data_IF_965516301545
#
_entry.id   IF_965516301545
#
_cell.length_a   1.000
_cell.length_b   1.000
_cell.length_c   1.000
_cell.angle_alpha   90.00
_cell.angle_beta   90.00
_cell.angle_gamma   90.00
#
_symmetry.space_group_name_H-M   'P 1'
#
loop_
_entity.id
_entity.type
_entity.pdbx_description
1 polymer ?
#
# COMPACT_ATOMS: atom_id res chain seq x y z
N UNK A 1 35.89 -4.29 19.23
CA UNK A 1 35.93 -2.96 18.57
C UNK A 1 36.56 -3.23 16.90
N UNK A 2 37.88 -3.60 16.84
CA UNK A 2 38.83 -3.53 15.35
C UNK A 2 37.25 -4.40 14.30
N UNK A 3 36.55 -5.32 14.57
CA UNK A 3 35.90 -5.79 13.29
C UNK A 3 35.38 -4.49 12.74
N UNK A 4 34.44 -4.35 13.28
CA UNK A 4 33.37 -2.83 12.81
C UNK A 4 34.08 -2.17 12.00
N UNK A 5 35.11 -1.48 12.41
CA UNK A 5 36.10 -0.46 11.93
C UNK A 5 36.41 -1.24 10.52
N UNK A 6 36.87 -2.24 10.57
CA UNK A 6 37.63 -2.99 9.36
C UNK A 6 36.37 -2.98 8.40
N UNK A 7 35.51 -3.31 8.76
CA UNK A 7 34.06 -4.06 7.72
C UNK A 7 33.42 -2.30 7.37
N UNK A 8 33.56 -1.35 7.49
CA UNK A 8 32.84 -0.32 7.57
C UNK A 8 33.90 0.53 6.29
N UNK A 9 35.16 0.11 6.66
CA UNK A 9 35.72 0.68 5.61
C UNK A 9 36.18 0.27 4.33
N UNK A 10 36.12 -1.25 4.21
CA UNK A 10 36.14 -2.01 2.89
C UNK A 10 34.38 -1.73 2.86
N UNK A 11 33.69 -1.83 3.05
CA UNK A 11 31.94 -1.29 2.56
C UNK A 11 32.40 0.49 1.67
N UNK A 12 33.02 1.27 2.20
CA UNK A 12 33.17 2.68 1.66
C UNK A 12 34.16 2.40 0.78
N UNK A 13 35.28 1.48 0.50
CA UNK A 13 36.01 1.39 -0.54
C UNK A 13 35.21 1.09 -1.68
N UNK A 14 34.43 0.09 -1.10
CA UNK A 14 33.86 -0.93 -2.28
C UNK A 14 32.78 0.07 -3.16
N UNK A 15 32.06 1.06 -1.76
CA UNK A 15 30.86 1.82 -2.75
C UNK A 15 31.87 3.07 -3.62
N UNK A 16 33.39 3.68 -3.29
CA UNK A 16 33.85 4.33 -3.86
C UNK A 16 34.50 3.80 -4.96
N UNK A 17 34.78 2.37 -5.22
CA UNK A 17 35.13 2.03 -6.94
C UNK A 17 33.78 1.48 -7.34
N UNK A 18 32.75 1.61 -7.24
CA UNK A 18 31.15 1.56 -7.47
C UNK A 18 31.25 2.91 -8.36
N UNK A 19 31.35 3.91 -7.69
CA UNK A 19 31.13 5.51 -8.38
C UNK A 19 32.04 6.07 -8.81
N UNK A 20 33.42 5.61 -8.65
CA UNK A 20 34.34 6.46 -9.41
C UNK A 20 34.40 5.77 -10.71
N UNK A 21 35.13 6.80 -12.08
CA UNK A 21 35.35 6.73 -13.31
C UNK A 21 36.36 5.39 -13.06
N UNK A 22 35.90 4.75 -14.20
CA UNK A 22 37.02 3.27 -14.85
C UNK A 22 38.16 3.69 -13.72
N UNK A 23 38.33 2.80 -12.46
CA UNK A 23 39.87 2.60 -12.62
C UNK A 23 41.26 1.81 -13.44
N UNK A 24 42.34 1.88 -13.74
CA UNK A 24 42.93 1.25 -14.88
C UNK A 24 43.99 -0.05 -14.13
N UNK A 25 43.64 -0.23 -13.02
CA UNK A 25 44.22 -2.10 -11.61
C UNK A 25 43.36 -3.25 -12.94
N UNK A 26 43.72 -4.27 -12.89
CA UNK A 26 42.86 -5.38 -13.36
C UNK A 26 42.25 -5.96 -12.27
N UNK A 27 42.56 -5.80 -10.98
CA UNK A 27 42.17 -6.45 -9.82
C UNK A 27 40.71 -5.33 -9.88
N UNK A 28 40.82 -3.79 -9.16
CA UNK A 28 40.39 -3.10 -9.06
C UNK A 28 38.68 -3.03 -10.43
N UNK A 29 39.38 -3.09 -11.45
CA UNK A 29 38.26 -3.95 -12.50
C UNK A 29 37.22 -4.96 -12.09
N UNK A 30 38.23 -6.32 -11.56
CA UNK A 30 37.10 -7.25 -11.13
C UNK A 30 36.46 -7.01 -9.97
N UNK A 31 37.16 -6.40 -9.16
CA UNK A 31 35.99 -5.75 -8.14
C UNK A 31 34.39 -4.53 -8.64
N UNK A 32 35.23 -4.05 -9.55
CA UNK A 32 34.02 -3.22 -9.79
C UNK A 32 33.38 -4.14 -10.64
N UNK A 33 33.23 -4.80 -11.61
CA UNK A 33 32.63 -6.13 -12.18
C UNK A 33 31.46 -6.80 -11.25
N UNK A 34 32.37 -6.83 -9.73
CA UNK A 34 31.59 -7.99 -9.01
C UNK A 34 30.40 -6.87 -7.99
N UNK A 35 30.69 -5.76 -7.60
CA UNK A 35 30.11 -4.53 -6.84
C UNK A 35 28.72 -4.34 -7.75
N UNK A 36 29.17 -4.06 -9.12
CA UNK A 36 28.03 -3.84 -9.95
C UNK A 36 27.44 -5.00 -10.02
N UNK A 37 27.55 -6.54 -10.15
CA UNK A 37 27.05 -7.84 -10.32
C UNK A 37 25.95 -7.47 -8.76
N UNK A 38 26.72 -7.72 -7.76
CA UNK A 38 26.06 -7.50 -6.33
C UNK A 38 24.46 -6.60 -6.37
N UNK A 39 24.63 -5.21 -6.58
CA UNK A 39 24.20 -4.17 -6.92
C UNK A 39 23.15 -4.18 -7.81
N UNK A 40 22.97 -4.96 -9.14
CA UNK A 40 22.31 -5.73 -9.64
C UNK A 40 21.19 -6.99 -9.42
N UNK A 41 22.16 -7.56 -8.66
CA UNK A 41 20.98 -8.95 -7.90
C UNK A 41 20.45 -8.06 -6.61
N UNK A 42 20.52 -7.16 -6.28
CA UNK A 42 19.83 -6.49 -4.93
C UNK A 42 18.90 -5.49 -6.02
N UNK A 43 18.94 -5.20 -6.90
CA UNK A 43 17.82 -4.18 -7.27
C UNK A 43 16.95 -5.32 -8.22
N UNK A 44 17.00 -6.33 -8.88
CA UNK A 44 16.54 -7.41 -9.58
C UNK A 44 15.66 -8.39 -8.61
N UNK A 45 16.82 -8.48 -7.65
CA UNK A 45 15.66 -9.32 -6.34
C UNK A 45 14.67 -8.60 -5.71
N UNK A 46 14.89 -7.06 -5.30
CA UNK A 46 13.43 -6.12 -4.88
C UNK A 46 12.93 -6.20 -5.69
N UNK A 47 13.22 -5.75 -7.01
CA UNK A 47 11.86 -5.81 -8.29
C UNK A 47 11.01 -6.91 -7.83
N UNK A 48 11.84 -8.25 -8.28
CA UNK A 48 11.13 -9.49 -7.96
C UNK A 48 9.99 -9.65 -7.03
N UNK A 49 10.38 -9.35 -6.08
CA UNK A 49 9.96 -9.16 -4.97
C UNK A 49 8.57 -8.51 -5.11
N UNK A 50 8.76 -7.35 -5.43
CA UNK A 50 7.53 -6.23 -5.51
C UNK A 50 6.38 -7.15 -6.37
N UNK A 51 7.26 -7.48 -7.47
CA UNK A 51 6.71 -7.67 -8.71
C UNK A 51 6.28 -9.45 -9.14
N UNK A 52 6.54 -10.21 -7.52
CA UNK A 52 6.29 -11.80 -7.51
C UNK A 52 5.78 -12.49 -8.04
N UNK A 53 4.64 -12.03 -8.71
CA UNK A 53 3.26 -12.36 -8.99
C UNK A 53 3.30 -12.63 -10.60
N UNK A 54 4.48 -11.69 -11.33
CA UNK A 54 4.43 -11.31 -12.88
C UNK A 54 5.74 -11.63 -12.98
N UNK A 55 6.63 -11.84 -12.25
CA UNK A 55 7.98 -12.05 -13.25
C UNK A 55 8.55 -13.57 -12.30
N UNK A 56 7.89 -14.47 -12.31
CA UNK A 56 8.02 -16.14 -10.80
C UNK A 56 8.92 -16.54 -12.25
N UNK A 57 9.22 -16.82 -13.31
CA UNK A 57 9.79 -17.54 -14.01
C UNK A 57 11.54 -16.80 -13.61
N UNK A 58 12.18 -18.24 -13.20
CA UNK A 58 13.70 -18.10 -12.49
C UNK A 58 14.51 -17.56 -14.01
N UNK A 59 14.10 -17.84 -15.58
CA UNK A 59 14.40 -17.50 -16.73
C UNK A 59 14.18 -15.52 -16.82
N UNK A 60 13.26 -15.34 -16.39
CA UNK A 60 13.18 -13.76 -16.69
C UNK A 60 13.98 -12.99 -15.36
N UNK A 61 14.12 -13.34 -14.05
CA UNK A 61 14.88 -13.52 -13.34
C UNK A 61 16.59 -13.48 -13.63
N UNK A 62 17.07 -14.48 -14.52
CA UNK A 62 18.94 -14.46 -14.43
C UNK A 62 19.05 -13.82 -15.84
N UNK A 63 17.94 -13.38 -17.13
CA UNK A 63 17.69 -12.58 -18.04
C UNK A 63 18.11 -10.89 -17.39
N UNK A 64 16.88 -10.70 -16.96
CA UNK A 64 17.32 -8.99 -16.11
C UNK A 64 18.14 -9.32 -15.40
N UNK A 65 18.74 -9.59 -14.22
CA UNK A 65 19.62 -9.77 -13.92
C UNK A 65 20.86 -9.14 -15.09
N UNK A 66 21.09 -10.23 -15.64
CA UNK A 66 22.32 -10.22 -16.66
C UNK A 66 22.08 -8.86 -16.98
N UNK A 67 20.88 -8.32 -17.79
CA UNK A 67 20.96 -7.20 -18.74
C UNK A 67 21.14 -5.90 -17.52
N UNK A 68 21.14 -6.01 -16.35
CA UNK A 68 21.07 -4.78 -14.98
C UNK A 68 22.85 -5.00 -15.11
N UNK A 69 23.25 -6.15 -14.93
CA UNK A 69 24.82 -6.60 -14.59
C UNK A 69 25.69 -6.03 -15.67
N UNK A 70 25.23 -5.89 -16.72
CA UNK A 70 25.96 -5.34 -17.99
C UNK A 70 25.88 -3.48 -18.10
N UNK A 71 24.24 -3.13 -18.05
CA UNK A 71 23.71 -2.12 -17.84
C UNK A 71 24.85 -0.85 -16.86
N UNK A 72 24.86 -1.63 -15.94
CA UNK A 72 25.63 -1.26 -14.46
C UNK A 72 27.03 -1.38 -14.40
N UNK A 73 27.71 -1.98 -15.40
CA UNK A 73 28.98 -1.82 -15.92
C UNK A 73 29.45 -1.13 -16.57
N UNK A 74 28.53 -0.97 -17.69
CA UNK A 74 28.96 0.14 -18.66
C UNK A 74 28.27 1.16 -18.59
N UNK A 75 27.81 1.78 -17.50
CA UNK A 75 27.35 3.42 -17.59
C UNK A 75 27.29 4.27 -16.52
N UNK A 76 28.02 5.06 -16.12
CA UNK A 76 28.27 5.91 -14.68
C UNK A 76 26.76 6.05 -14.44
N UNK A 77 26.30 6.46 -15.53
CA UNK A 77 24.68 7.24 -15.13
C UNK A 77 23.91 6.18 -14.44
N UNK A 78 23.95 4.98 -15.32
CA UNK A 78 22.51 4.09 -14.56
C UNK A 78 23.11 4.04 -13.17
N UNK A 79 24.37 3.39 -12.97
CA UNK A 79 25.45 3.46 -11.76
C UNK A 79 24.79 4.19 -10.70
N UNK A 80 24.59 5.72 -11.06
CA UNK A 80 24.80 7.16 -10.10
C UNK A 80 22.90 7.21 -9.75
N UNK A 81 22.05 6.92 -11.14
CA UNK A 81 20.87 6.54 -10.56
C UNK A 81 20.28 5.29 -10.13
N UNK A 82 20.94 4.36 -9.52
CA UNK A 82 20.69 3.32 -9.06
C UNK A 82 21.18 3.73 -7.87
N UNK A 83 22.18 4.03 -7.28
CA UNK A 83 22.65 4.95 -5.59
C UNK A 83 21.21 5.51 -5.77
N UNK A 84 21.12 6.93 -6.38
CA UNK A 84 20.17 8.00 -5.89
C UNK A 84 18.48 7.07 -6.08
N UNK A 85 18.56 6.08 -6.22
CA UNK A 85 17.24 5.62 -6.87
C UNK A 85 16.84 4.95 -5.14
N UNK A 86 18.01 4.37 -4.82
CA UNK A 86 17.96 2.98 -3.04
C UNK A 86 18.00 4.69 -2.17
N UNK A 87 18.47 5.54 -2.27
CA UNK A 87 18.71 6.60 -1.37
C UNK A 87 16.94 7.35 -1.27
N UNK A 88 16.29 7.81 -2.50
CA UNK A 88 15.23 8.29 -2.57
C UNK A 88 14.12 7.18 -1.98
N UNK A 89 14.16 6.05 -1.79
CA UNK A 89 13.69 5.07 -1.12
C UNK A 89 13.61 5.25 0.42
N UNK A 90 14.70 5.92 0.77
CA UNK A 90 15.45 6.57 1.99
C UNK A 90 14.72 7.29 2.68
N UNK A 91 14.51 8.56 1.89
CA UNK A 91 14.30 9.90 1.76
C UNK A 91 12.31 10.03 2.74
N UNK A 92 12.59 10.92 3.47
CA UNK A 92 10.87 11.21 4.10
C UNK A 92 10.15 10.68 2.84
N UNK A 93 9.87 11.28 1.77
CA UNK A 93 8.71 11.24 0.75
C UNK A 93 8.91 9.92 0.29
N UNK A 94 9.71 9.38 -0.41
CA UNK A 94 9.77 7.96 -0.66
C UNK A 94 9.50 7.06 0.29
N UNK A 95 9.87 6.78 0.98
CA UNK A 95 9.81 6.36 2.80
C UNK A 95 8.13 6.23 3.02
N UNK A 96 7.62 7.50 2.61
CA UNK A 96 5.97 7.58 3.23
C UNK A 96 5.29 7.13 2.04
N UNK A 97 5.87 7.03 0.72
CA UNK A 97 4.99 6.73 -0.57
C UNK A 97 4.93 5.18 -0.21
N UNK A 98 6.28 4.22 0.39
CA UNK A 98 6.64 2.87 0.10
C UNK A 98 5.74 2.46 1.41
N UNK A 99 5.76 2.90 2.75
CA UNK A 99 4.92 2.58 3.67
C UNK A 99 3.15 2.70 3.13
N UNK A 100 2.83 3.93 2.62
CA UNK A 100 1.25 3.85 2.07
C UNK A 100 1.17 2.74 0.73
N UNK A 101 1.93 2.84 -0.36
CA UNK A 101 1.49 1.75 -0.73
C UNK A 101 1.98 -0.01 -0.15
N UNK A 102 2.95 -0.17 0.77
CA UNK A 102 2.49 -1.31 1.67
C UNK A 102 1.40 -1.63 2.69
N UNK A 103 0.85 -0.16 3.13
CA UNK A 103 -0.93 -0.45 3.60
C UNK A 103 -1.93 -0.86 3.25
N UNK A 104 -1.48 -0.21 1.61
CA UNK A 104 -2.59 -0.44 0.77
C UNK A 104 -2.98 -1.32 0.10
N UNK A 105 -1.67 -2.26 -0.19
CA UNK A 105 -1.26 -4.18 -0.41
C UNK A 105 -1.92 -4.79 0.92
N UNK A 106 -1.58 -4.68 2.06
CA UNK A 106 -2.16 -5.08 3.41
C UNK A 106 -3.75 -5.09 3.57
N UNK A 107 -4.33 -3.84 3.31
CA UNK A 107 -6.05 -3.04 3.66
C UNK A 107 -6.55 -4.11 2.58
N UNK A 108 -6.13 -4.18 1.05
CA UNK A 108 -6.65 -5.17 -0.02
C UNK A 108 -6.80 -6.47 0.41
N UNK A 109 -5.79 -7.17 0.66
CA UNK A 109 -5.85 -8.57 1.52
C UNK A 109 -6.68 -8.94 2.59
N UNK A 110 -7.12 -8.08 3.43
CA UNK A 110 -7.87 -8.22 4.60
C UNK A 110 -9.19 -8.11 4.13
N UNK A 111 -9.92 -7.18 3.33
CA UNK A 111 -11.20 -6.89 2.67
C UNK A 111 -11.54 -8.45 2.41
N UNK A 112 -11.29 -9.18 1.54
CA UNK A 112 -11.49 -10.67 0.98
C UNK A 112 -12.06 -11.52 2.73
N UNK A 113 -11.27 -11.68 3.87
CA UNK A 113 -11.26 -12.07 5.08
C UNK A 113 -12.43 -11.35 5.54
N UNK A 114 -12.49 -10.22 5.65
CA UNK A 114 -14.32 -9.51 6.37
C UNK A 114 -15.25 -10.29 5.53
N UNK A 115 -15.20 -10.40 4.19
CA UNK A 115 -16.72 -10.69 3.45
C UNK A 115 -16.80 -12.12 3.82
N UNK A 116 -15.48 -12.73 4.01
CA UNK A 116 -15.53 -14.33 4.40
C UNK A 116 -16.30 -14.49 5.16
N UNK A 117 -16.24 -14.09 6.22
CA UNK A 117 -16.91 -13.70 7.91
C UNK A 117 -18.12 -13.17 7.90
N UNK A 118 -18.05 -12.73 7.12
CA UNK A 118 -19.36 -11.56 7.17
C UNK A 118 -20.64 -12.62 6.35
N UNK A 119 -20.13 -13.12 5.39
CA UNK A 119 -21.40 -14.62 4.89
C UNK A 119 -21.24 -15.52 5.85
N UNK A 120 -20.39 -16.05 6.99
CA UNK A 120 -20.83 -16.71 7.98
C UNK A 120 -21.80 -16.26 9.23
N UNK A 121 -21.91 -15.20 9.61
CA UNK A 121 -22.33 -14.14 10.18
C UNK A 121 -23.99 -14.09 9.85
N UNK A 122 -24.20 -14.04 8.34
CA UNK A 122 -25.17 -14.29 7.58
C UNK A 122 -25.90 -15.15 7.62
N UNK A 123 -25.39 -16.63 7.60
CA UNK A 123 -25.64 -18.28 7.97
C UNK A 123 -26.09 -18.46 9.14
N UNK A 124 -25.86 -17.79 10.17
CA UNK A 124 -25.79 -17.90 11.57
C UNK A 124 -27.16 -17.05 11.86
N UNK A 125 -27.22 -15.69 11.76
CA UNK A 125 -28.34 -15.12 11.84
C UNK A 125 -29.61 -15.69 11.32
N UNK A 126 -29.51 -16.20 10.00
CA UNK A 126 -30.75 -17.16 9.36
C UNK A 126 -30.80 -18.12 9.70
N UNK A 127 -29.59 -19.03 10.40
CA UNK A 127 -30.30 -20.03 11.25
C UNK A 127 -31.02 -19.78 12.37
N UNK A 128 -29.99 -18.59 12.95
CA UNK A 128 -30.88 -18.59 14.50
C UNK A 128 -32.71 -17.79 14.32
N UNK A 129 -32.63 -17.42 13.23
CA UNK A 129 -34.01 -16.50 12.97
C UNK A 129 -34.69 -17.50 12.93
N UNK A 130 -34.46 -18.76 12.10
CA UNK A 130 -35.31 -19.53 11.61
C UNK A 130 -35.75 -20.52 13.01
N UNK A 131 -34.45 -21.21 13.93
CA UNK A 131 -34.93 -21.26 15.33
C UNK A 131 -35.70 -21.07 15.81
N UNK A 132 -35.49 -19.72 15.90
CA UNK A 132 -36.33 -19.06 17.20
C UNK A 132 -38.11 -18.58 16.39
N UNK A 133 -38.00 -18.43 15.54
CA UNK A 133 -39.10 -17.65 14.67
C UNK A 133 -40.49 -18.97 14.67
N UNK A 134 -39.53 -20.09 13.51
CA UNK A 134 -40.15 -21.51 13.71
C UNK A 134 -40.48 -22.16 14.45
N UNK A 135 -39.74 -22.36 15.56
CA UNK A 135 -39.71 -23.71 16.45
C UNK A 135 -40.38 -22.86 17.54
N UNK A 136 -40.48 -21.48 17.60
CA UNK A 136 -40.44 -21.26 19.34
C UNK A 136 -41.76 -20.29 19.09
N UNK A 137 -41.57 -18.92 18.29
CA UNK A 137 -42.83 -18.01 18.79
C UNK A 137 -43.74 -18.33 18.05
N UNK A 138 -43.80 -19.33 16.76
CA UNK A 138 -44.95 -19.05 15.35
C UNK A 138 -45.80 -20.67 16.07
N UNK A 139 -44.97 -21.30 16.63
CA UNK A 139 -45.95 -22.53 17.24
C UNK A 139 -46.87 -21.99 18.71
N UNK A 140 -45.99 -20.91 19.27
CA UNK A 140 -46.55 -20.53 20.85
C UNK A 140 -48.03 -19.45 20.27
N UNK A 141 -47.66 -19.02 19.35
CA UNK A 141 -48.51 -17.77 19.12
C UNK A 141 -49.93 -18.64 18.14
N UNK A 142 -49.43 -19.36 17.64
CA UNK A 142 -50.53 -20.38 17.24
C UNK A 142 -51.82 -21.21 18.17
N UNK A 143 -50.81 -21.78 19.23
CA UNK A 143 -51.62 -22.39 20.55
C UNK A 143 -52.07 -21.20 21.24
N UNK A 144 -51.51 -20.06 21.34
CA UNK A 144 -52.22 -18.94 21.99
C UNK A 144 -53.66 -18.62 21.18
N UNK A 145 -53.77 -18.34 20.14
CA UNK A 145 -54.94 -18.40 19.13
C UNK A 145 -55.54 -19.44 19.47
N UNK A 146 -54.95 -20.62 18.90
CA UNK A 146 -56.09 -21.87 19.85
C UNK A 146 -56.97 -22.20 20.73
N UNK A 147 -56.55 -21.14 21.97
CA UNK A 147 -57.00 -21.23 23.06
C UNK A 147 -57.82 -19.87 23.25
N UNK A 148 -57.41 -18.88 22.76
CA UNK A 148 -58.47 -17.73 22.64
C UNK A 148 -59.98 -18.71 21.80
N UNK A 149 -59.69 -19.01 20.39
CA UNK A 149 -60.58 -19.14 19.90
C UNK A 149 -61.69 -20.46 20.64
N UNK A 150 -61.15 -20.80 21.26
CA UNK A 150 -61.89 -22.13 22.33
C UNK A 150 -61.98 -21.21 23.22
N UNK A 151 -61.87 -20.40 23.69
CA UNK A 151 -62.54 -19.51 24.97
C UNK A 151 -63.67 -18.70 24.33
N UNK A 152 -63.45 -18.24 23.19
CA UNK A 152 -64.57 -18.05 22.37
C UNK A 152 -65.52 -19.01 22.18
N UNK A 153 -65.51 -20.02 21.97
CA UNK A 153 -66.24 -21.23 21.25
C UNK A 153 -67.16 -21.71 22.41
N UNK A 154 -66.44 -21.55 23.35
CA UNK A 154 -67.27 -21.78 25.02
C UNK A 154 -67.47 -20.93 25.90
N UNK A 155 -67.16 -19.40 25.50
CA UNK A 155 -68.37 -18.74 26.05
C UNK A 155 -69.69 -18.99 25.63
N UNK A 156 -70.56 -19.14 26.46
CA UNK A 156 -72.04 -19.22 26.29
C UNK A 156 -72.44 -17.64 26.49
N UNK A 157 -73.54 -17.53 25.71
CA UNK A 157 -74.02 -16.09 25.95
C UNK A 157 -73.62 -15.92 27.59
N UNK A 158 -73.00 -14.69 27.97
CA UNK A 158 -73.12 -14.38 28.74
C UNK A 158 -74.06 -13.48 29.35
N UNK A 159 -75.13 -13.99 29.60
CA UNK A 159 -76.68 -13.39 29.75
C UNK A 159 -76.92 -12.92 31.16
N UNK A 160 -75.23 -12.16 31.37
CA UNK A 160 -75.59 -10.97 32.66
C UNK A 160 -75.70 -9.57 31.93
N UNK A 161 -76.09 -9.84 30.71
CA UNK A 161 -76.04 -7.88 29.93
C UNK A 161 -77.36 -8.42 28.79
N UNK A 162 -78.23 -9.37 28.79
CA UNK A 162 -78.88 -9.70 27.48
C UNK A 162 -79.99 -8.70 27.51
N UNK A 163 -79.84 -7.78 28.19
CA UNK A 163 -80.94 -6.27 28.09
C UNK A 163 -80.16 -5.06 27.55
N UNK A 164 -78.69 -5.13 27.73
CA UNK A 164 -78.36 -3.67 27.33
C UNK A 164 -77.14 -3.78 25.97
N UNK A 165 -76.47 -4.75 25.65
CA UNK A 165 -75.83 -4.70 24.36
C UNK A 165 -76.18 -6.05 23.53
N UNK A 166 -76.43 -6.09 22.17
CA UNK A 166 -76.63 -7.02 21.30
C UNK A 166 -75.20 -7.91 20.78
N UNK A 167 -74.23 -8.47 21.41
CA UNK A 167 -73.21 -9.01 20.99
C UNK A 167 -73.05 -9.69 19.75
N UNK A 168 -72.78 -9.37 18.26
CA UNK A 168 -72.92 -10.55 17.06
C UNK A 168 -71.56 -10.03 15.86
N UNK A 169 -70.57 -10.66 16.37
CA UNK A 169 -69.21 -10.28 16.03
C UNK A 169 -68.70 -12.21 15.55
N UNK A 170 -68.25 -12.29 14.68
CA UNK A 170 -67.74 -13.83 14.21
C UNK A 170 -66.09 -13.35 14.22
N UNK A 171 -65.57 -13.80 15.32
CA UNK A 171 -63.92 -13.84 15.78
C UNK A 171 -63.06 -14.60 14.80
N UNK A 172 -62.65 -13.92 13.55
CA UNK A 172 -61.89 -14.51 12.96
C UNK A 172 -60.18 -13.90 13.35
N UNK A 173 -59.63 -15.16 13.50
CA UNK A 173 -58.23 -14.85 14.49
C UNK A 173 -57.14 -16.05 12.90
N UNK A 174 -56.73 -15.44 12.07
CA UNK A 174 -56.11 -16.14 10.79
C UNK A 174 -54.48 -15.90 11.32
N UNK A 175 -53.90 -17.05 11.76
CA UNK A 175 -52.52 -17.16 11.49
C UNK A 175 -52.09 -17.57 10.76
N UNK A 176 -52.39 -17.86 9.25
CA UNK A 176 -52.06 -19.55 9.13
C UNK A 176 -51.35 -18.41 7.51
N UNK A 177 -51.16 -17.14 7.31
CA UNK A 177 -50.15 -16.75 6.82
C UNK A 177 -48.49 -16.28 7.08
N UNK A 178 -48.39 -16.13 8.53
CA UNK A 178 -46.89 -15.39 8.94
C UNK A 178 -45.85 -16.21 8.76
N UNK A 179 -46.00 -17.60 8.85
CA UNK A 179 -44.75 -18.82 8.60
C UNK A 179 -43.79 -18.30 6.96
N UNK A 180 -44.94 -18.60 6.12
CA UNK A 180 -44.80 -18.91 4.76
C UNK A 180 -44.08 -17.47 4.35
N UNK A 181 -45.11 -16.59 4.89
CA UNK A 181 -44.69 -14.76 4.79
C UNK A 181 -42.79 -14.93 4.98
N UNK A 182 -42.90 -15.03 6.11
CA UNK A 182 -42.17 -14.54 6.85
C UNK A 182 -40.71 -15.62 6.28
N UNK A 183 -41.39 -17.00 6.17
CA UNK A 183 -39.70 -17.61 5.03
C UNK A 183 -39.61 -17.31 3.91
N UNK A 184 -40.46 -16.73 3.47
CA UNK A 184 -40.03 -16.25 1.75
C UNK A 184 -39.22 -14.81 1.79
N UNK A 185 -39.80 -13.92 3.13
CA UNK A 185 -38.88 -12.71 2.71
C UNK A 185 -37.82 -12.89 3.60
N UNK A 186 -37.36 -14.01 4.54
CA UNK A 186 -35.94 -14.37 4.96
C UNK A 186 -35.17 -14.62 3.81
N UNK A 187 -35.77 -15.92 3.08
CA UNK A 187 -35.00 -16.02 2.01
C UNK A 187 -34.75 -15.42 0.93
N UNK A 188 -35.43 -14.46 0.77
CA UNK A 188 -35.61 -13.22 -0.43
C UNK A 188 -34.53 -12.22 0.58
N UNK A 189 -34.89 -11.91 1.45
CA UNK A 189 -33.67 -10.85 2.27
C UNK A 189 -31.99 -11.54 1.70
N UNK A 190 -32.14 -12.67 2.29
CA UNK A 190 -30.80 -13.53 2.23
C UNK A 190 -29.88 -13.50 0.97
N UNK A 191 -30.81 -13.94 -0.19
CA UNK A 191 -30.79 -13.75 -1.48
C UNK A 191 -30.35 -12.53 -1.73
N UNK A 192 -30.76 -11.08 -1.97
CA UNK A 192 -30.38 -10.09 -2.06
C UNK A 192 -28.82 -9.68 -1.48
N UNK A 193 -29.05 -10.07 -0.10
CA UNK A 193 -27.60 -9.76 0.99
C UNK A 193 -26.36 -10.78 0.12
N UNK A 194 -26.60 -11.55 -0.31
CA UNK A 194 -25.59 -12.47 -0.38
C UNK A 194 -25.46 -12.33 -1.92
N UNK A 195 -26.10 -12.25 -2.34
CA UNK A 195 -25.96 -11.19 -4.07
C UNK A 195 -24.90 -10.51 -3.94
N UNK A 196 -25.49 -9.08 -3.22
CA UNK A 196 -24.36 -7.82 -2.96
C UNK A 196 -23.61 -8.06 -2.68
N UNK A 197 -23.18 -9.30 -1.49
CA UNK A 197 -22.04 -9.78 -0.93
C UNK A 197 -21.00 -10.41 -2.07
N UNK A 198 -21.11 -11.15 -2.79
CA UNK A 198 -20.95 -11.94 -4.32
C UNK A 198 -20.52 -11.03 -5.01
N UNK A 199 -21.04 -9.91 -5.40
CA UNK A 199 -21.02 -8.81 -6.22
C UNK A 199 -19.66 -7.58 -5.46
N UNK A 200 -19.58 -7.76 -4.04
CA UNK A 200 -18.85 -6.71 -3.47
C UNK A 200 -17.59 -8.11 -3.37
N UNK A 201 -17.53 -9.42 -3.14
CA UNK A 201 -16.38 -10.03 -2.92
C UNK A 201 -15.98 -10.74 -4.67
N UNK A 202 -16.37 -10.32 -5.18
CA UNK A 202 -16.22 -10.33 -7.08
C UNK A 202 -15.10 -9.19 -7.20
N UNK A 203 -15.80 -7.92 -6.99
CA UNK A 203 -15.11 -6.61 -6.98
C UNK A 203 -13.63 -6.53 -6.43
N UNK A 204 -14.18 -6.93 -5.17
CA UNK A 204 -12.57 -6.85 -4.26
C UNK A 204 -11.57 -7.12 -4.66
N UNK A 205 -12.20 -8.97 -4.75
CA UNK A 205 -10.96 -9.75 -5.65
C UNK A 205 -10.41 -9.28 -7.27
N UNK A 206 -11.22 -8.72 -7.53
CA UNK A 206 -10.50 -8.04 -8.98
C UNK A 206 -10.21 -6.71 -8.90
N UNK A 207 -10.20 -6.02 -7.68
CA UNK A 207 -9.78 -4.62 -7.12
C UNK A 207 -8.28 -5.26 -6.30
N UNK A 208 -8.64 -6.33 -5.57
CA UNK A 208 -7.10 -6.59 -4.59
C UNK A 208 -6.11 -7.69 -5.47
N UNK A 209 -6.20 -8.30 -6.64
CA UNK A 209 -5.72 -8.65 -7.86
C UNK A 209 -4.70 -7.41 -8.43
N UNK A 210 -5.52 -6.54 -8.87
CA UNK A 210 -5.05 -5.88 -9.87
C UNK A 210 -4.27 -4.42 -9.17
N UNK A 211 -5.35 -4.01 -8.32
CA UNK A 211 -4.94 -3.07 -7.54
C UNK A 211 -3.38 -3.14 -6.68
N UNK A 212 -3.48 -4.18 -6.07
CA UNK A 212 -2.26 -4.96 -5.58
C UNK A 212 -0.83 -4.20 -6.48
N UNK A 213 -1.37 -4.88 -7.83
CA UNK A 213 -0.04 -4.53 -8.79
C UNK A 213 -0.20 -3.42 -9.22
N UNK A 214 -1.27 -2.41 -9.37
CA UNK A 214 -1.35 -1.02 -10.01
C UNK A 214 -0.20 -0.55 -9.04
N UNK A 215 -0.29 -0.22 -7.80
CA UNK A 215 -0.06 0.23 -6.45
C UNK A 215 1.30 -0.19 -6.41
N UNK A 216 1.33 -1.06 -6.18
CA UNK A 216 3.34 -1.59 -6.32
C UNK A 216 3.97 -0.37 -7.61
N UNK A 217 3.47 -0.96 -8.80
CA UNK A 217 3.97 -0.60 -9.91
C UNK A 217 3.65 1.17 -10.21
N UNK A 218 2.78 2.03 -9.64
CA UNK A 218 2.90 3.80 -9.32
C UNK A 218 3.86 3.75 -8.57
N UNK A 219 3.64 3.13 -7.26
CA UNK A 219 4.60 3.63 -5.97
C UNK A 219 5.81 3.57 -7.19
N UNK A 220 6.67 2.64 -7.54
CA UNK A 220 7.95 2.69 -8.25
C UNK A 220 8.00 3.33 -9.47
N UNK A 221 7.00 3.69 -10.27
CA UNK A 221 6.85 4.17 -11.22
C UNK A 221 7.40 5.98 -10.45
N UNK A 222 6.62 6.23 -9.42
CA UNK A 222 6.55 7.67 -8.92
C UNK A 222 8.19 8.02 -8.20
N UNK A 223 8.33 6.72 -7.71
CA UNK A 223 10.28 7.11 -7.33
C UNK A 223 10.89 7.31 -8.35
N UNK A 224 10.96 6.40 -9.47
CA UNK A 224 12.02 5.98 -10.28
C UNK A 224 12.01 7.70 -11.61
N UNK A 225 10.23 8.09 -11.62
CA UNK A 225 10.52 9.64 -12.18
C UNK A 225 11.08 10.59 -10.84
N UNK A 226 10.90 10.59 -9.85
CA UNK A 226 11.34 11.49 -8.95
C UNK A 226 12.99 11.50 -9.28
N UNK A 227 13.26 10.68 -9.02
CA UNK A 227 14.82 10.50 -9.30
C UNK A 227 15.27 11.00 -10.31
N UNK A 228 14.54 10.68 -11.68
CA UNK A 228 15.09 10.88 -12.54
C UNK A 228 14.89 12.37 -12.93
N UNK A 229 14.25 12.94 -12.20
CA UNK A 229 13.67 14.28 -12.21
C UNK A 229 14.66 15.07 -11.40
N UNK A 230 14.83 14.42 -10.52
CA UNK A 230 16.30 15.02 -9.58
C UNK A 230 17.62 14.86 -10.13
N UNK A 231 18.06 13.26 -10.96
CA UNK A 231 19.28 13.56 -11.36
C UNK A 231 19.35 14.51 -13.13
N UNK A 232 17.92 15.14 -13.38
CA UNK A 232 18.39 15.57 -14.50
C UNK A 232 18.44 16.95 -14.03
N UNK A 233 17.66 17.54 -13.37
CA UNK A 233 17.96 19.38 -12.20
C UNK A 233 19.05 19.15 -11.66
N UNK A 234 19.61 18.22 -11.29
CA UNK A 234 21.22 18.01 -10.48
C UNK A 234 22.56 18.26 -11.82
N UNK A 235 22.10 17.27 -13.00
CA UNK A 235 22.82 17.88 -14.18
C UNK A 235 22.48 18.92 -15.32
N UNK A 236 21.57 19.55 -15.21
CA UNK A 236 21.00 20.50 -15.97
C UNK A 236 22.59 21.72 -15.71
N UNK A 237 22.90 21.93 -16.93
CA UNK A 237 23.86 23.04 -17.22
C UNK A 237 23.37 24.36 -16.79
N UNK A 238 22.06 24.12 -17.18
CA UNK A 238 21.36 26.22 -17.10
C UNK A 238 20.81 25.65 -15.58
N UNK A 239 20.51 25.31 -14.86
CA UNK A 239 19.86 24.91 -13.53
C UNK A 239 20.89 24.76 -12.38
N UNK A 240 22.30 24.25 -12.97
CA UNK A 240 23.00 23.94 -12.37
C UNK A 240 24.26 24.86 -11.57
N UNK A 241 23.86 24.98 -10.70
CA UNK A 241 25.00 26.17 -9.62
C UNK A 241 24.30 26.20 -8.04
N UNK A 242 22.81 26.11 -8.02
CA UNK A 242 22.08 26.38 -6.63
C UNK A 242 21.70 25.04 -5.71
N UNK A 243 22.31 24.00 -5.39
CA UNK A 243 22.86 23.53 -4.31
C UNK A 243 23.00 24.39 -3.35
N UNK A 244 22.00 24.81 -2.06
CA UNK A 244 22.58 25.77 -0.97
C UNK A 244 23.50 24.60 -0.36
N UNK A 245 24.97 25.32 -0.67
CA UNK A 245 25.62 25.71 -0.21
C UNK A 245 25.73 26.34 1.12
N UNK A 246 25.16 25.61 2.56
CA UNK A 246 24.89 26.86 3.42
C UNK A 246 25.47 27.86 3.87
N UNK A 247 26.97 27.54 4.00
CA UNK A 247 28.21 28.40 4.01
C UNK A 247 28.03 30.04 2.84
N UNK A 248 27.22 29.41 1.63
CA UNK A 248 27.80 30.47 0.63
C UNK A 248 26.29 30.97 0.25
N UNK A 249 25.92 31.96 0.78
CA UNK A 249 24.20 32.30 0.75
C UNK A 249 24.56 32.92 -0.71
N UNK A 250 23.43 33.41 -2.03
CA UNK A 250 23.03 34.37 -2.43
C UNK A 250 23.43 35.96 -1.99
N UNK A 251 23.11 36.20 -0.91
CA UNK A 251 23.64 37.50 -0.10
C UNK A 251 25.15 37.41 -0.05
N UNK A 252 25.74 36.62 0.31
CA UNK A 252 27.52 36.93 0.65
C UNK A 252 28.21 36.77 -0.71
N UNK A 253 27.13 36.39 -2.14
CA UNK A 253 27.93 36.36 -3.42
C UNK A 253 27.60 37.76 -3.86
N UNK A 254 26.22 38.48 -3.64
CA UNK A 254 26.40 39.51 -4.41
C UNK A 254 26.99 41.01 -3.28
N UNK A 255 27.12 40.82 -2.12
CA UNK A 255 28.51 41.53 -1.31
C UNK A 255 29.71 41.36 -1.72
N UNK A 256 30.45 40.06 -2.38
CA UNK A 256 31.49 40.08 -2.41
C UNK A 256 31.37 40.50 -4.06
N UNK A 257 30.86 40.41 -4.64
CA UNK A 257 30.77 41.07 -5.84
C UNK A 257 30.21 42.61 -5.73
N UNK A 258 29.66 43.31 -4.93
CA UNK A 258 29.66 44.27 -4.64
C UNK A 258 31.05 45.09 -4.36
N UNK A 259 31.66 44.39 -3.49
CA UNK A 259 33.10 44.75 -2.79
C UNK A 259 34.30 44.69 -3.78
N UNK A 260 33.62 43.96 -4.91
CA UNK A 260 34.63 43.54 -6.08
C UNK A 260 34.83 44.72 -6.92
N UNK A 261 33.84 45.16 -7.13
CA UNK A 261 33.27 46.76 -7.67
C UNK A 261 33.85 47.76 -7.45
N UNK A 262 34.16 47.86 -5.78
CA UNK A 262 34.96 48.75 -5.31
C UNK A 262 36.52 48.27 -4.82
N UNK A 263 36.66 47.32 -5.93
CA UNK A 263 38.10 47.29 -5.63
C UNK A 263 38.84 46.74 -3.82
N UNK A 264 37.80 46.23 -3.14
CA UNK A 264 38.00 45.98 -2.11
C UNK A 264 38.15 44.37 -1.97
N UNK A 265 39.09 43.70 -0.93
CA UNK A 265 39.37 42.15 -0.87
C UNK A 265 38.26 41.41 -1.12
N UNK A 266 38.06 40.59 -2.32
CA UNK A 266 37.31 39.23 -2.52
C UNK A 266 37.35 37.99 -2.18
N UNK A 267 36.82 37.31 -1.12
CA UNK A 267 36.75 36.11 -1.20
C UNK A 267 36.43 35.12 -2.59
N UNK A 268 35.71 35.98 -3.58
CA UNK A 268 35.20 34.66 -4.73
C UNK A 268 35.63 35.53 -6.08
N UNK A 269 36.65 34.93 -6.87
CA UNK A 269 36.56 33.64 -7.15
C UNK A 269 38.02 32.54 -6.60
N UNK A 270 37.34 31.73 -5.70
CA UNK A 270 38.72 30.92 -5.33
C UNK A 270 39.87 30.54 -5.74
N UNK A 271 40.96 30.71 -5.68
CA UNK A 271 42.02 30.14 -6.57
C UNK A 271 42.14 29.01 -6.52
N UNK A 272 43.31 28.28 -7.30
CA UNK A 272 43.52 27.00 -7.64
C UNK A 272 44.59 26.65 -6.79
N UNK A 273 44.91 27.00 -5.41
CA UNK A 273 45.53 26.95 -4.47
C UNK A 273 44.66 26.81 -3.13
N UNK A 274 43.63 27.83 -3.32
CA UNK A 274 42.32 27.77 -1.96
C UNK A 274 41.52 27.14 -2.81
N UNK A 275 41.12 26.24 -3.51
CA UNK A 275 40.16 25.24 -4.01
C UNK A 275 40.43 23.85 -3.26
N UNK A 276 42.38 23.61 -3.76
CA UNK A 276 42.45 22.83 -3.46
C UNK A 276 42.58 22.69 -1.76
N UNK A 277 43.10 23.66 -0.58
CA UNK A 277 42.91 23.90 0.46
C UNK A 277 41.65 23.53 0.98
N UNK A 278 40.60 24.11 0.66
CA UNK A 278 38.96 24.04 1.19
C UNK A 278 38.43 23.01 0.61
N UNK A 279 38.61 22.51 -0.36
CA UNK A 279 37.81 21.20 -0.86
C UNK A 279 38.58 20.06 -0.08
N UNK A 280 39.66 19.85 0.29
CA UNK A 280 40.58 18.88 0.71
C UNK A 280 40.12 18.84 1.80
N UNK A 281 40.26 20.30 2.70
CA UNK A 281 39.83 19.72 4.03
C UNK A 281 38.37 19.66 4.94
N UNK A 282 37.84 19.46 3.88
CA UNK A 282 35.97 18.47 3.88
C UNK A 282 36.29 17.06 4.60
N UNK A 283 37.18 16.51 4.28
CA UNK A 283 37.63 15.02 4.66
C UNK A 283 38.38 15.12 5.95
N UNK A 284 38.08 15.26 6.98
CA UNK A 284 38.10 15.46 8.35
C UNK A 284 36.93 14.73 9.07
#
# INVERSE_FOLDING_TARGET
MGVWSSGTRLFLRLWGLYVSPRSPGRVDFLQHLGVCSLVALGLVGLLSAAFSWFLSSFTVFTVSWGAAWVLLGCSKHARCFVVLFFLSCGLREGRNALIAAGTGIVILGHVGNVFHNFRGLLDSMTCNIRAKSFSIHLPLLRRYAEAIQWIYGHAPRLDLFDGLVSWNQTLSVSLSSPSQTLEAQLKDTKGQVVGVLYQMVTATEVLSSVGRQLLALVGLLLVLLGTGLFMKRFLDPRGGRKFENTYITRQFVRFDEGERHGQRPCVLPLSKKERRKFISGSRS
#
